data_IF_469955577621
#
_entry.id   IF_469955577621
#
_cell.length_a   1.000
_cell.length_b   1.000
_cell.length_c   1.000
_cell.angle_alpha   90.00
_cell.angle_beta   90.00
_cell.angle_gamma   90.00
#
_symmetry.space_group_name_H-M   'P 1'
#
loop_
_entity.id
_entity.type
_entity.pdbx_description
1 polymer ?
#
# COMPACT_ATOMS: atom_id res chain seq x y z
N UNK A 1 -6.97 -9.96 11.17
CA UNK A 1 -6.98 -9.31 10.00
C UNK A 1 -7.66 -8.17 9.78
N UNK A 2 -8.60 -7.42 10.03
CA UNK A 2 -8.95 -6.25 10.07
C UNK A 2 -8.39 -5.34 10.36
N UNK A 3 -7.60 -5.00 11.37
CA UNK A 3 -6.62 -4.21 11.74
C UNK A 3 -5.31 -3.72 10.49
N UNK A 4 -4.49 -5.15 10.21
CA UNK A 4 -3.64 -5.04 8.82
C UNK A 4 -4.58 -4.45 7.33
N UNK A 5 -5.67 -4.68 7.04
CA UNK A 5 -6.22 -4.06 5.70
C UNK A 5 -6.20 -3.20 6.25
N UNK A 6 -6.75 -2.03 7.55
CA UNK A 6 -6.84 -0.79 7.68
C UNK A 6 -5.50 0.33 7.73
N UNK A 7 -4.40 -0.21 8.22
CA UNK A 7 -3.19 0.36 8.04
C UNK A 7 -2.58 0.61 6.55
N UNK A 8 -2.77 -0.74 5.42
CA UNK A 8 -2.69 -0.61 4.70
C UNK A 8 -3.80 0.66 3.71
N UNK A 9 -4.99 0.66 3.80
CA UNK A 9 -5.65 1.72 3.17
C UNK A 9 -5.47 3.03 3.95
N UNK A 10 -5.07 3.19 5.26
CA UNK A 10 -4.78 4.60 5.70
C UNK A 10 -3.26 5.23 5.46
N UNK A 11 -2.24 4.55 4.57
CA UNK A 11 -1.20 5.10 4.98
C UNK A 11 -1.31 6.20 3.97
N UNK A 12 -0.81 6.69 4.63
CA UNK A 12 0.29 8.50 4.23
C UNK A 12 0.29 8.65 2.62
N UNK A 13 0.89 7.82 1.54
CA UNK A 13 1.10 7.38 0.62
C UNK A 13 -0.30 7.67 -0.22
N UNK A 14 -1.40 6.83 0.30
CA UNK A 14 -2.34 7.38 -0.21
C UNK A 14 -3.39 8.20 -0.03
N UNK A 15 -3.23 9.51 1.04
CA UNK A 15 -3.80 10.80 0.81
C UNK A 15 -3.95 11.31 -0.15
N UNK A 16 -3.75 11.35 -1.60
CA UNK A 16 -4.06 12.50 -3.05
C UNK A 16 -4.95 11.69 -3.36
N UNK A 17 -4.89 10.03 -3.46
CA UNK A 17 -5.75 9.68 -3.82
C UNK A 17 -7.66 9.19 -2.75
N UNK A 18 -7.08 9.39 -1.41
CA UNK A 18 -8.19 10.05 -0.80
C UNK A 18 -8.92 11.12 -0.87
N UNK A 19 -8.19 12.16 -1.31
CA UNK A 19 -8.64 14.13 -1.69
C UNK A 19 -8.82 13.44 -3.10
N UNK A 20 -8.72 12.69 -3.53
CA UNK A 20 -9.37 12.63 -5.09
C UNK A 20 -11.27 12.49 -4.91
N UNK A 21 -11.21 11.49 -4.29
CA UNK A 21 -12.55 10.83 -3.99
C UNK A 21 -12.78 12.01 -3.97
N UNK A 22 -12.99 13.02 -2.24
CA UNK A 22 -13.40 13.93 -1.76
C UNK A 22 -13.73 15.01 -2.94
N UNK A 23 -12.77 15.29 -3.71
CA UNK A 23 -12.59 16.13 -4.69
C UNK A 23 -14.01 15.56 -5.81
N UNK A 24 -13.85 14.42 -6.15
CA UNK A 24 -14.98 14.26 -6.87
C UNK A 24 -16.80 14.07 -6.44
N UNK A 25 -16.80 13.87 -4.86
CA UNK A 25 -17.83 14.45 -3.91
C UNK A 25 -18.26 15.64 -3.87
N UNK A 26 -16.92 17.12 -4.45
CA UNK A 26 -17.28 18.32 -3.94
C UNK A 26 -17.01 18.50 -2.70
N UNK A 27 -16.27 17.64 -1.94
CA UNK A 27 -15.45 18.57 -0.71
C UNK A 27 -14.77 19.23 -0.85
N UNK A 28 -13.68 19.10 -1.98
CA UNK A 28 -12.55 19.95 -2.45
C UNK A 28 -12.79 20.49 -3.93
N UNK A 29 -12.39 21.95 -3.71
CA UNK A 29 -12.14 22.56 -5.03
C UNK A 29 -11.06 22.47 -5.55
N UNK A 30 -9.66 22.30 -5.13
CA UNK A 30 -8.99 21.80 -5.78
C UNK A 30 -8.40 20.08 -6.52
N UNK A 31 -7.71 20.22 -7.79
CA UNK A 31 -7.71 18.87 -8.01
C UNK A 31 -5.96 18.23 -6.96
N UNK A 32 -6.50 17.30 -6.47
CA UNK A 32 -4.85 16.32 -5.91
C UNK A 32 -3.69 16.34 -6.59
N UNK A 33 -2.86 16.32 -6.21
CA UNK A 33 -1.39 16.16 -6.90
C UNK A 33 -1.74 14.91 -7.05
N UNK A 34 -0.42 14.59 -8.44
CA UNK A 34 -0.45 13.03 -8.88
C UNK A 34 -0.03 12.07 -7.42
N UNK A 35 -0.98 11.21 -7.80
CA UNK A 35 -0.33 10.09 -6.46
C UNK A 35 -0.22 8.42 -7.16
N UNK A 36 0.32 7.62 -6.45
CA UNK A 36 0.46 6.29 -7.13
C UNK A 36 -0.81 5.25 -6.53
N UNK A 37 -1.31 4.33 -7.51
CA UNK A 37 -2.29 3.50 -7.09
C UNK A 37 -1.58 2.39 -6.23
N UNK A 38 -2.74 1.90 -5.43
CA UNK A 38 -2.45 0.98 -4.55
C UNK A 38 -1.93 -0.21 -5.38
N UNK A 39 -2.57 -0.50 -6.33
CA UNK A 39 -1.92 -1.57 -7.65
C UNK A 39 -0.31 -1.31 -8.00
N UNK A 40 -0.29 0.00 -8.32
CA UNK A 40 1.20 0.08 -8.34
C UNK A 40 1.97 0.10 -7.79
N UNK A 41 1.74 0.48 -6.31
CA UNK A 41 2.67 0.66 -5.25
C UNK A 41 2.81 -1.17 -4.66
N UNK A 42 1.52 -1.40 -4.08
CA UNK A 42 1.44 -2.89 -3.68
C UNK A 42 2.54 -4.01 -4.62
N UNK A 43 2.11 -4.38 -6.05
CA UNK A 43 2.35 -5.59 -6.68
C UNK A 43 2.68 -4.94 -7.61
N UNK A 44 3.37 -3.72 -8.78
CA UNK A 44 4.48 -3.89 -9.32
C UNK A 44 5.23 -3.79 -9.10
N UNK A 45 6.30 -4.89 -9.21
CA UNK A 45 7.70 -5.07 -9.25
C UNK A 45 7.87 -5.28 -10.62
N UNK A 46 8.81 -3.85 -10.82
CA UNK A 46 9.26 -4.16 -11.91
C UNK A 46 10.67 -4.89 -12.06
N UNK A 47 11.48 -6.07 -11.28
CA UNK A 47 12.39 -6.84 -11.17
C UNK A 47 11.51 -8.32 -10.28
N UNK A 48 11.01 -9.17 -10.65
CA UNK A 48 10.36 -10.21 -9.90
C UNK A 48 11.18 -11.34 -8.68
N UNK A 49 12.31 -10.68 -8.27
CA UNK A 49 13.15 -11.22 -7.18
C UNK A 49 13.03 -10.19 -6.05
N UNK A 50 12.61 -9.69 -5.71
CA UNK A 50 12.59 -9.19 -3.92
C UNK A 50 11.82 -10.06 -3.38
N UNK A 51 12.71 -10.94 -2.35
CA UNK A 51 12.28 -11.58 -1.40
C UNK A 51 12.01 -11.09 -0.43
N UNK A 52 11.14 -11.28 0.85
CA UNK A 52 10.70 -11.18 1.97
C UNK A 52 11.36 -11.37 2.67
N UNK A 53 11.57 -10.51 4.08
CA UNK A 53 12.57 -11.15 5.24
C UNK A 53 12.79 -12.34 5.85
N UNK A 54 12.17 -13.26 5.22
CA UNK A 54 12.37 -15.04 4.98
C UNK A 54 12.19 -15.61 3.91
N UNK A 55 13.23 -14.83 3.17
CA UNK A 55 14.18 -15.47 1.83
C UNK A 55 12.33 -16.16 0.99
N UNK A 56 11.27 -16.06 1.48
CA UNK A 56 10.41 -16.37 0.12
C UNK A 56 10.25 -15.52 -1.06
N UNK A 57 10.08 -15.48 -1.59
CA UNK A 57 9.22 -14.53 -2.86
C UNK A 57 7.99 -13.95 -2.28
N UNK A 58 8.76 -12.34 -2.77
CA UNK A 58 7.69 -11.36 -2.10
C UNK A 58 6.21 -11.38 -3.12
N UNK A 59 5.24 -11.50 -2.54
CA UNK A 59 3.84 -11.10 -3.10
C UNK A 59 3.04 -9.75 -3.07
N UNK A 60 3.88 -9.02 -2.12
CA UNK A 60 3.34 -7.81 -2.05
C UNK A 60 3.94 -6.93 -1.44
N UNK A 61 4.15 -5.78 -1.59
CA UNK A 61 5.00 -4.28 -0.83
C UNK A 61 3.44 -3.76 0.03
N UNK A 62 4.45 -3.87 2.00
CA UNK A 62 3.60 -2.55 2.91
C UNK A 62 3.35 -1.29 2.12
N UNK A 63 2.11 -0.60 2.46
CA UNK A 63 2.24 0.83 1.58
C UNK A 63 2.12 1.35 3.14
N UNK A 64 2.55 0.97 4.26
CA UNK A 64 2.64 1.60 5.20
C UNK A 64 4.02 1.30 5.92
N UNK A 65 4.74 0.45 5.89
CA UNK A 65 6.39 0.34 6.43
C UNK A 65 6.94 -0.28 5.36
N UNK A 66 6.76 -0.19 3.78
CA UNK A 66 6.74 0.17 2.45
C UNK A 66 8.08 -1.16 2.27
N UNK A 67 8.10 -3.01 3.54
CA UNK A 67 8.62 -3.82 3.18
C UNK A 67 8.23 -4.89 2.35
N UNK A 68 8.74 -5.71 2.23
CA UNK A 68 8.03 -6.46 0.96
C UNK A 68 7.71 -8.23 1.92
N UNK A 69 6.69 -8.26 1.69
CA UNK A 69 5.82 -9.51 2.53
C UNK A 69 5.52 -10.72 1.24
N UNK A 70 6.00 -11.68 1.78
CA UNK A 70 5.24 -12.91 1.32
C UNK A 70 4.09 -13.53 2.08
N UNK A 71 3.19 -14.51 1.88
CA UNK A 71 1.99 -15.27 2.34
C UNK A 71 2.10 -15.79 3.08
N UNK A 72 3.41 -16.25 4.00
CA UNK A 72 4.07 -16.55 5.16
C UNK A 72 4.35 -15.14 6.51
N UNK A 73 4.75 -13.97 5.94
CA UNK A 73 4.46 -12.99 6.03
C UNK A 73 3.55 -12.28 6.22
N UNK A 74 2.30 -12.43 5.81
CA UNK A 74 0.91 -11.98 6.04
C UNK A 74 0.74 -11.93 7.53
N UNK A 75 0.82 -12.96 8.09
CA UNK A 75 0.97 -13.14 9.56
C UNK A 75 2.04 -12.46 10.36
N UNK A 76 2.90 -11.83 10.04
CA UNK A 76 4.07 -11.47 10.73
C UNK A 76 4.06 -9.54 10.51
N UNK A 77 3.21 -9.24 9.85
CA UNK A 77 2.41 -7.95 10.08
C UNK A 77 1.76 -7.01 11.14
N UNK A 78 1.62 -7.73 12.07
CA UNK A 78 1.92 -7.15 13.84
C UNK A 78 3.00 -6.75 14.06
N UNK A 79 4.28 -6.69 13.44
CA UNK A 79 5.39 -5.54 13.36
C UNK A 79 5.34 -4.60 12.58
N UNK A 80 4.65 -4.21 12.33
CA UNK A 80 4.21 -2.89 11.42
C UNK A 80 2.90 -3.04 12.79
#
# INVERSE_FOLDING_TARGET
MLNLLIWQFVSPLYQEMIKLAWQKAGYLEKHPAEFVTKEEFCFRFENSDANCACDELAVFRCSYCVHHCCTRSVTLVNKC
#
